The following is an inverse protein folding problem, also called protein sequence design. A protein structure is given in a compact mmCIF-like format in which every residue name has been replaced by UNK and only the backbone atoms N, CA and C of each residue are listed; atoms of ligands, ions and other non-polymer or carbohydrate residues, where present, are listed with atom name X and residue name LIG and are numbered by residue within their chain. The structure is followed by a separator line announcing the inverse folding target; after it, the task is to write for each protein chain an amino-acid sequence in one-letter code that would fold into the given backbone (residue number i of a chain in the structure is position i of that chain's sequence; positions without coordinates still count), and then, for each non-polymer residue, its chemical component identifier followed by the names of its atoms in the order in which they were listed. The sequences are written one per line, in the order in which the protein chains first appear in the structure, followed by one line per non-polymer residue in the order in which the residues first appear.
data_IF_797618938720
#
_entry.id   IF_797618938720
#
_cell.length_a   1.000
_cell.length_b   1.000
_cell.length_c   1.000
_cell.angle_alpha   90.00
_cell.angle_beta   90.00
_cell.angle_gamma   90.00
#
_symmetry.space_group_name_H-M   'P 1'
#
loop_
_entity.id
_entity.type
_entity.pdbx_description
1 polymer ?
#
# COMPACT_ATOMS: atom_id res chain seq x y z
N UNK A 1 -2.33 24.15 -19.31
CA UNK A 1 -2.03 22.73 -19.14
C UNK A 1 -0.99 22.13 -19.37
N UNK A 2 -0.36 21.46 -18.43
CA UNK A 2 0.96 20.74 -18.36
C UNK A 2 0.63 19.51 -18.18
N UNK A 3 1.13 18.85 -19.37
CA UNK A 3 1.21 17.14 -19.83
C UNK A 3 2.45 16.80 -18.58
N UNK A 4 1.89 15.82 -18.05
CA UNK A 4 2.66 15.36 -16.53
C UNK A 4 3.87 14.68 -18.03
N UNK A 5 4.59 14.61 -18.22
CA UNK A 5 5.49 13.50 -18.72
C UNK A 5 5.99 12.77 -17.80
N UNK A 6 6.02 11.19 -18.23
CA UNK A 6 6.82 10.16 -17.35
C UNK A 6 8.20 10.30 -16.74
N UNK A 7 8.28 9.96 -16.02
CA UNK A 7 10.08 10.14 -15.51
C UNK A 7 10.55 9.71 -16.13
N UNK A 8 12.05 10.07 -16.08
CA UNK A 8 13.19 10.18 -17.25
C UNK A 8 14.32 9.23 -16.87
N UNK A 9 13.80 8.53 -15.32
CA UNK A 9 14.62 7.31 -14.84
C UNK A 9 14.46 5.60 -15.40
N UNK A 10 13.07 6.11 -15.80
CA UNK A 10 12.13 4.63 -16.39
C UNK A 10 12.47 4.35 -17.85
N UNK A 11 13.07 5.62 -18.54
CA UNK A 11 13.00 5.88 -20.30
C UNK A 11 13.98 5.31 -20.86
N UNK A 12 15.36 5.20 -19.91
CA UNK A 12 16.67 4.32 -21.13
C UNK A 12 16.48 2.83 -21.05
N UNK A 13 15.60 2.27 -20.17
CA UNK A 13 15.55 0.73 -20.36
C UNK A 13 14.14 0.92 -21.61
N UNK A 14 13.64 1.05 -21.22
CA UNK A 14 11.79 0.89 -21.97
C UNK A 14 11.61 0.86 -23.60
N UNK A 15 12.59 1.79 -24.09
CA UNK A 15 13.15 2.15 -25.77
C UNK A 15 13.49 0.94 -25.77
N UNK A 16 14.09 -0.61 -25.53
CA UNK A 16 14.67 -1.59 -25.95
C UNK A 16 13.21 -2.62 -25.79
N UNK A 17 12.69 -2.60 -24.94
CA UNK A 17 11.30 -4.16 -24.67
C UNK A 17 10.13 -3.34 -25.53
N UNK A 18 9.91 -2.25 -26.23
CA UNK A 18 8.76 -1.32 -27.21
C UNK A 18 8.35 -1.94 -28.80
N UNK A 19 9.26 -3.33 -29.07
CA UNK A 19 9.79 -4.11 -30.30
C UNK A 19 8.55 -5.44 -30.64
N UNK A 20 8.22 -6.01 -29.57
CA UNK A 20 7.41 -7.06 -30.04
C UNK A 20 5.84 -6.89 -28.84
N UNK A 21 4.69 -6.62 -30.21
CA UNK A 21 3.65 -6.67 -29.96
C UNK A 21 3.22 -8.52 -29.39
N UNK A 22 3.56 -8.96 -28.46
CA UNK A 22 2.87 -9.61 -27.84
C UNK A 22 1.47 -9.80 -27.22
N UNK A 23 0.29 -10.42 -27.20
CA UNK A 23 -0.89 -10.27 -26.98
C UNK A 23 -1.03 -10.01 -25.78
N UNK A 24 -1.27 -8.87 -25.64
CA UNK A 24 -1.90 -8.35 -23.98
C UNK A 24 -2.89 -8.81 -23.76
N UNK A 25 -2.79 -9.92 -23.10
CA UNK A 25 -4.18 -10.89 -21.92
C UNK A 25 -4.45 -9.03 -21.10
N UNK A 26 -5.79 -8.62 -21.80
CA UNK A 26 -6.26 -8.02 -21.25
C UNK A 26 -6.66 -8.82 -19.45
N UNK A 27 -6.17 -8.24 -18.12
CA UNK A 27 -6.48 -8.43 -16.97
C UNK A 27 -8.23 -8.72 -16.88
N UNK A 28 -8.35 -9.96 -16.32
CA UNK A 28 -9.85 -9.85 -16.27
C UNK A 28 -10.40 -9.10 -15.15
N UNK A 29 -9.89 -8.20 -14.27
CA UNK A 29 -10.31 -7.57 -12.59
C UNK A 29 -9.88 -6.27 -13.22
N UNK A 30 -10.81 -5.30 -13.14
CA UNK A 30 -10.43 -3.79 -13.14
C UNK A 30 -9.51 -3.71 -12.15
N UNK A 31 -8.50 -2.44 -12.17
CA UNK A 31 -7.42 -2.30 -11.63
C UNK A 31 -7.99 -1.53 -10.45
N UNK A 32 -7.50 -1.68 -9.32
CA UNK A 32 -8.35 -0.94 -7.91
C UNK A 32 -8.65 0.27 -8.30
N UNK A 33 -9.47 1.18 -7.37
CA UNK A 33 -9.85 2.34 -7.60
C UNK A 33 -10.15 2.81 -6.23
N UNK A 34 -9.83 4.20 -5.55
CA UNK A 34 -10.48 4.17 -4.43
C UNK A 34 -11.41 5.87 -4.63
N UNK A 35 -12.64 5.22 -5.00
CA UNK A 35 -13.96 5.93 -5.70
C UNK A 35 -14.17 5.99 -3.28
N UNK A 36 -15.09 7.39 -3.81
CA UNK A 36 -16.17 7.56 -2.96
C UNK A 36 -17.00 6.35 -1.85
N UNK A 37 -17.03 5.17 -2.79
CA UNK A 37 -18.21 4.72 -2.14
C UNK A 37 -17.10 3.65 -0.91
N UNK A 38 -16.01 3.33 -1.88
CA UNK A 38 -15.02 2.50 -1.09
C UNK A 38 -14.78 2.52 0.50
N UNK A 39 -15.18 4.20 0.78
CA UNK A 39 -14.90 4.95 2.32
C UNK A 39 -16.35 5.30 2.54
N UNK A 40 -17.41 4.32 1.96
CA UNK A 40 -19.00 4.88 3.09
C UNK A 40 -18.74 3.83 4.03
N UNK A 41 -18.78 4.12 5.28
CA UNK A 41 -19.19 3.44 6.18
C UNK A 41 -20.64 2.64 6.70
N UNK A 42 -20.52 1.38 6.60
CA UNK A 42 -21.24 0.53 6.62
C UNK A 42 -22.33 0.64 7.82
N UNK A 43 -21.63 1.09 9.02
CA UNK A 43 -21.93 1.07 10.54
C UNK A 43 -20.46 2.31 11.26
N UNK A 44 -20.43 3.00 11.39
CA UNK A 44 -19.62 4.03 12.01
C UNK A 44 -20.61 5.16 13.15
N UNK A 45 -20.05 4.89 14.61
CA UNK A 45 -20.19 5.80 15.36
C UNK A 45 -18.71 6.35 16.12
N UNK A 46 -18.77 7.13 15.88
CA UNK A 46 -17.60 8.10 17.11
C UNK A 46 -16.18 7.91 16.21
N UNK A 47 -14.82 7.79 16.73
CA UNK A 47 -13.76 8.02 16.14
C UNK A 47 -13.81 7.47 14.63
N UNK A 48 -14.51 6.13 14.14
CA UNK A 48 -14.52 5.96 12.88
C UNK A 48 -15.36 6.83 12.01
N UNK A 49 -16.02 7.61 12.26
CA UNK A 49 -17.12 8.49 11.73
C UNK A 49 -16.39 9.81 11.57
N UNK A 50 -15.04 10.23 12.08
CA UNK A 50 -14.03 11.59 12.30
C UNK A 50 -12.87 11.48 10.99
N UNK A 51 -12.68 10.30 11.11
CA UNK A 51 -12.00 9.43 9.81
C UNK A 51 -12.51 9.22 8.58
N UNK A 52 -14.10 8.88 8.50
CA UNK A 52 -14.37 8.65 7.53
C UNK A 52 -14.76 9.90 6.94
N UNK A 53 -15.26 11.04 7.66
CA UNK A 53 -15.41 12.37 7.01
C UNK A 53 -14.30 13.10 6.73
N UNK A 54 -12.89 12.77 7.27
CA UNK A 54 -12.12 13.14 7.09
C UNK A 54 -11.59 12.63 5.51
N UNK A 55 -11.78 11.20 5.39
CA UNK A 55 -10.96 10.97 4.02
C UNK A 55 -12.39 11.40 2.58
N UNK A 56 -13.48 11.07 2.81
CA UNK A 56 -14.53 12.24 2.08
C UNK A 56 -14.40 13.42 1.80
N UNK A 57 -13.93 14.15 2.62
CA UNK A 57 -13.41 15.61 2.50
C UNK A 57 -11.98 15.93 2.00
N UNK A 58 -10.82 14.86 1.82
CA UNK A 58 -10.04 15.01 0.77
C UNK A 58 -10.35 14.83 -0.53
N UNK A 59 -11.23 13.61 -0.38
CA UNK A 59 -11.90 13.23 -2.38
C UNK A 59 -12.73 14.16 -2.12
N UNK A 60 -13.47 15.52 -2.04
CA UNK A 60 -14.22 16.48 -2.48
C UNK A 60 -13.11 17.29 -2.64
N UNK A 61 -12.16 17.75 -2.06
CA UNK A 61 -11.35 18.85 -2.26
C UNK A 61 -10.26 18.62 -3.27
N UNK A 62 -9.36 17.59 -3.32
CA UNK A 62 -8.60 17.36 -4.37
C UNK A 62 -8.63 16.03 -4.97
N UNK A 63 -9.95 15.18 -4.73
CA UNK A 63 -9.84 14.11 -5.50
C UNK A 63 -10.46 14.04 -7.29
N UNK A 64 -10.51 13.63 -8.31
CA UNK A 64 -10.47 13.96 -9.53
C UNK A 64 -11.54 12.59 -9.52
N UNK A 65 -12.84 13.05 -10.34
CA UNK A 65 -14.25 12.50 -10.59
C UNK A 65 -14.51 11.37 -9.63
N UNK A 66 -14.04 12.06 -8.67
CA UNK A 66 -15.22 11.18 -7.13
C UNK A 66 -14.01 10.22 -6.90
N UNK A 67 -12.59 10.25 -6.85
CA UNK A 67 -11.96 9.22 -6.61
C UNK A 67 -10.67 10.11 -5.62
N UNK A 68 -10.29 9.32 -4.72
CA UNK A 68 -8.77 9.98 -4.51
C UNK A 68 -7.66 9.28 -5.08
N UNK A 69 -7.58 10.82 -5.80
CA UNK A 69 -6.09 10.97 -6.81
C UNK A 69 -6.06 11.69 -5.80
N UNK A 70 -4.28 12.25 -5.71
CA UNK A 70 -3.39 13.02 -5.38
C UNK A 70 -2.13 13.65 -6.32
N UNK A 71 -2.17 14.96 -6.65
CA UNK A 71 -0.67 15.53 -6.78
C UNK A 71 0.02 15.23 -5.41
N UNK A 72 1.79 15.14 -5.56
CA UNK A 72 2.61 14.90 -4.79
C UNK A 72 2.66 16.36 -3.72
N UNK A 73 2.39 17.53 -4.33
CA UNK A 73 2.22 18.48 -3.52
C UNK A 73 1.05 18.56 -2.59
N UNK A 74 -0.43 18.14 -2.92
CA UNK A 74 -1.69 18.22 -2.78
C UNK A 74 -1.58 17.17 -1.18
N UNK A 75 -0.55 15.98 -0.91
CA UNK A 75 -0.42 15.66 0.09
C UNK A 75 -0.16 15.94 1.27
N UNK A 76 1.05 17.24 1.34
CA UNK A 76 1.27 18.13 2.64
C UNK A 76 0.10 18.67 2.97
N UNK A 77 -0.79 19.12 2.10
CA UNK A 77 -2.08 19.89 2.92
C UNK A 77 -3.37 18.74 3.72
N UNK A 78 -3.04 17.59 2.70
CA UNK A 78 -4.00 16.26 3.41
C UNK A 78 -3.11 15.98 4.69
N UNK A 79 -1.53 15.96 5.12
CA UNK A 79 -1.24 15.70 5.99
C UNK A 79 -1.26 16.88 7.29
N UNK A 80 -1.61 17.37 6.77
CA UNK A 80 -2.09 18.92 7.85
C UNK A 80 -3.29 19.16 8.29
N UNK A 81 -4.30 18.84 7.40
CA UNK A 81 -5.95 18.38 7.59
C UNK A 81 -5.78 17.49 8.63
N UNK A 82 -5.22 16.43 8.58
CA UNK A 82 -4.98 14.87 9.47
C UNK A 82 -4.71 15.53 10.89
N UNK A 83 -3.69 16.73 10.89
CA UNK A 83 -2.81 17.43 12.08
C UNK A 83 -4.15 18.42 13.07
N UNK A 84 -4.85 19.11 12.15
CA UNK A 84 -5.56 20.39 12.38
C UNK A 84 -6.68 19.75 13.11
N UNK A 85 -7.79 18.58 12.61
CA UNK A 85 -8.56 18.15 13.43
C UNK A 85 -8.16 17.17 14.66
N UNK A 86 -6.81 16.97 14.98
CA UNK A 86 -6.38 16.63 16.44
C UNK A 86 -6.40 18.20 17.58
N UNK A 87 -5.95 19.28 17.17
CA UNK A 87 -5.92 20.63 17.91
C UNK A 87 -7.50 21.02 17.82
N UNK A 88 -7.98 21.39 16.81
CA UNK A 88 -9.42 22.14 17.21
C UNK A 88 -10.55 21.65 17.83
N UNK A 89 -10.59 20.19 18.19
CA UNK A 89 -11.31 19.21 18.90
C UNK A 89 -11.16 19.66 20.73
N UNK A 90 -10.20 20.39 20.88
CA UNK A 90 -9.23 20.36 22.16
C UNK A 90 -10.65 20.84 23.41
N UNK A 91 -11.57 22.03 22.94
CA UNK A 91 -12.02 22.84 23.27
C UNK A 91 -13.41 22.22 24.19
N UNK A 92 -14.19 20.84 23.58
CA UNK A 92 -14.86 20.00 24.17
C UNK A 92 -14.57 18.81 24.77
N UNK A 93 -14.40 18.42 25.99
CA UNK A 93 -14.33 17.46 26.96
C UNK A 93 -14.43 16.39 26.10
N UNK A 94 -13.40 16.02 25.56
CA UNK A 94 -12.93 14.91 24.80
C UNK A 94 -12.17 13.91 24.81
N UNK A 95 -11.75 12.57 24.47
CA UNK A 95 -10.71 11.78 25.15
C UNK A 95 -9.34 12.06 24.99
N UNK A 96 -8.46 12.52 26.03
CA UNK A 96 -6.82 12.42 25.70
C UNK A 96 -6.24 11.88 24.74
N UNK A 97 -5.20 12.44 23.71
CA UNK A 97 -4.53 12.35 22.39
C UNK A 97 -4.05 10.99 22.85
N UNK A 98 -3.63 10.28 23.67
CA UNK A 98 -2.85 9.24 23.89
C UNK A 98 -4.45 8.06 23.26
N UNK A 99 -5.69 8.18 23.56
CA UNK A 99 -6.81 7.19 23.36
C UNK A 99 -7.18 6.95 21.75
N UNK A 100 -6.99 8.42 21.44
CA UNK A 100 -7.18 8.42 19.68
C UNK A 100 -5.85 7.79 18.69
N UNK A 101 -4.53 7.83 19.98
CA UNK A 101 -3.72 7.13 18.76
C UNK A 101 -3.60 5.42 18.87
N UNK A 102 -3.76 5.56 20.38
CA UNK A 102 -4.24 4.08 20.87
C UNK A 102 -5.65 3.25 19.76
N UNK A 103 -6.68 3.84 19.76
CA UNK A 103 -7.87 3.61 18.54
C UNK A 103 -7.68 3.29 17.16
N UNK A 104 -6.30 4.39 16.97
CA UNK A 104 -5.88 4.26 15.21
C UNK A 104 -5.05 2.91 15.23
N UNK A 105 -4.24 2.82 16.25
CA UNK A 105 -3.04 1.83 16.06
C UNK A 105 -3.93 0.53 16.21
N UNK A 106 -5.02 0.32 16.92
CA UNK A 106 -5.73 -1.26 17.06
C UNK A 106 -6.36 -1.16 16.06
N UNK A 107 -7.13 0.04 15.10
CA UNK A 107 -8.22 -0.50 13.89
C UNK A 107 -7.09 -0.44 13.20
N UNK A 108 -6.12 -0.16 12.88
CA UNK A 108 -5.32 -0.33 11.84
C UNK A 108 -4.59 -2.24 11.78
N UNK A 109 -4.49 -1.76 13.07
CA UNK A 109 -3.84 -3.94 13.46
C UNK A 109 -5.06 -4.56 13.21
N UNK A 110 -6.20 -4.53 13.51
CA UNK A 110 -7.06 -5.32 13.59
C UNK A 110 -7.68 -5.57 11.28
N UNK A 111 -7.64 -4.51 10.81
CA UNK A 111 -7.31 -4.43 9.39
C UNK A 111 -6.23 -5.54 8.36
N UNK A 112 -4.99 -4.96 9.22
CA UNK A 112 -4.35 -5.90 9.13
C UNK A 112 -5.04 -7.05 9.52
N UNK A 113 -4.73 -7.64 10.50
CA UNK A 113 -5.45 -8.95 10.78
C UNK A 113 -6.71 -9.80 9.56
N UNK A 114 -7.80 -8.81 8.96
CA UNK A 114 -8.31 -8.47 8.06
C UNK A 114 -7.46 -9.12 7.13
N UNK A 115 -7.06 -8.27 6.72
CA UNK A 115 -6.57 -9.06 5.26
C UNK A 115 -5.31 -9.63 5.14
N UNK A 116 -4.97 -9.94 6.21
CA UNK A 116 -4.28 -11.69 6.11
C UNK A 116 -5.31 -12.82 5.82
N UNK A 117 -6.65 -12.60 6.64
CA UNK A 117 -7.96 -13.64 5.82
C UNK A 117 -8.11 -13.25 4.83
N UNK A 118 -7.68 -12.85 4.06
CA UNK A 118 -8.24 -12.30 2.68
C UNK A 118 -7.23 -12.22 1.51
N UNK A 119 -5.85 -12.53 2.34
CA UNK A 119 -4.40 -12.33 1.12
C UNK A 119 -4.87 -13.44 -0.23
N UNK A 120 -5.09 -14.12 -0.33
CA UNK A 120 -5.58 -14.98 -1.34
C UNK A 120 -6.34 -14.37 -2.50
N UNK A 121 -7.06 -13.55 -2.32
CA UNK A 121 -8.17 -12.49 -3.13
C UNK A 121 -7.07 -11.45 -3.56
N UNK A 122 -6.46 -10.88 -3.04
CA UNK A 122 -5.15 -10.47 -3.61
C UNK A 122 -3.89 -10.79 -4.60
N UNK A 123 -3.68 -12.09 -3.89
CA UNK A 123 -2.40 -12.84 -4.61
C UNK A 123 -3.02 -13.06 -6.33
N UNK A 124 -4.26 -13.10 -6.28
CA UNK A 124 -4.77 -14.34 -7.46
C UNK A 124 -4.98 -12.47 -8.49
N UNK A 125 -5.52 -11.28 -7.40
CA UNK A 125 -5.70 -10.09 -8.29
C UNK A 125 -4.45 -10.18 -9.17
N UNK A 126 -3.37 -9.71 -8.14
CA UNK A 126 -1.88 -9.78 -8.52
C UNK A 126 -1.51 -10.19 -10.29
N UNK A 127 -2.28 -11.56 -9.60
CA UNK A 127 -1.40 -12.40 -11.07
C UNK A 127 -2.27 -12.12 -11.82
N UNK A 128 -3.80 -11.92 -11.94
CA UNK A 128 -4.37 -11.34 -13.20
C UNK A 128 -3.82 -10.24 -13.60
N UNK A 129 -3.45 -8.98 -12.97
CA UNK A 129 -3.03 -7.81 -13.26
C UNK A 129 -1.33 -7.91 -13.95
N UNK A 130 -0.69 -8.70 -13.62
CA UNK A 130 0.66 -8.71 -14.06
C UNK A 130 1.09 -10.34 -15.19
N UNK A 131 0.51 -11.23 -15.08
CA UNK A 131 0.75 -12.27 -15.16
C UNK A 131 1.44 -13.28 -14.44
N UNK A 132 1.78 -12.56 -13.23
CA UNK A 132 3.03 -13.41 -12.19
C UNK A 132 2.38 -13.77 -11.07
N UNK A 133 2.60 -15.29 -10.30
CA UNK A 133 2.36 -15.43 -9.33
C UNK A 133 3.24 -14.88 -8.40
N UNK A 134 2.96 -13.61 -7.63
CA UNK A 134 3.89 -13.25 -6.52
C UNK A 134 3.83 -14.28 -5.14
N UNK A 135 2.84 -14.53 -4.82
CA UNK A 135 3.25 -15.35 -3.75
C UNK A 135 3.94 -17.02 -3.70
N UNK A 136 3.84 -17.45 -5.07
CA UNK A 136 4.90 -18.63 -5.27
C UNK A 136 6.61 -17.73 -5.89
N UNK A 137 6.25 -16.76 -6.59
CA UNK A 137 7.94 -16.51 -7.08
C UNK A 137 8.68 -15.87 -5.42
N UNK A 138 7.80 -14.92 -4.43
CA UNK A 138 8.55 -14.39 -3.55
C UNK A 138 8.87 -15.57 -2.38
N UNK A 139 7.64 -16.40 -2.35
CA UNK A 139 8.54 -17.69 -1.23
C UNK A 139 9.21 -18.74 -2.05
N UNK A 140 9.91 -18.29 -3.13
CA UNK A 140 11.24 -19.35 -4.02
C UNK A 140 12.36 -18.43 -3.32
N UNK A 141 12.49 -17.41 -3.23
CA UNK A 141 13.87 -16.43 -2.90
C UNK A 141 13.62 -15.94 -1.65
N UNK A 142 12.59 -15.36 -0.75
CA UNK A 142 12.63 -15.47 0.49
C UNK A 142 12.03 -16.17 1.65
N UNK A 143 12.97 -17.25 2.68
CA UNK A 143 12.21 -18.35 2.97
C UNK A 143 12.08 -17.71 4.77
N UNK A 144 12.31 -16.44 5.12
CA UNK A 144 12.32 -16.13 6.46
C UNK A 144 10.48 -15.60 6.33
N UNK A 145 9.54 -16.16 7.77
CA UNK A 145 8.27 -16.08 7.17
C UNK A 145 7.96 -14.75 7.95
N UNK A 146 8.02 -13.93 8.52
CA UNK A 146 7.59 -12.71 8.96
C UNK A 146 8.00 -11.80 7.57
N UNK A 147 9.02 -11.81 6.18
CA UNK A 147 9.07 -11.41 5.52
C UNK A 147 8.07 -11.92 4.45
N UNK A 148 7.44 -12.98 4.15
CA UNK A 148 6.63 -14.00 3.76
C UNK A 148 5.13 -13.04 3.97
N UNK A 149 5.01 -12.60 5.29
CA UNK A 149 3.81 -12.40 5.63
C UNK A 149 3.95 -10.64 5.71
N UNK A 150 4.37 -10.35 5.62
CA UNK A 150 4.69 -8.74 5.33
C UNK A 150 4.33 -8.13 4.12
N UNK A 151 5.26 -8.90 3.32
CA UNK A 151 5.00 -8.90 2.01
C UNK A 151 3.89 -8.64 1.15
N UNK A 152 2.88 -9.15 1.48
CA UNK A 152 1.56 -8.83 0.37
C UNK A 152 1.11 -7.17 0.99
N UNK A 153 1.10 -7.36 2.17
CA UNK A 153 0.89 -5.66 3.15
C UNK A 153 1.65 -4.75 2.24
N UNK A 154 2.57 -4.84 1.80
CA UNK A 154 3.42 -4.12 1.35
C UNK A 154 3.14 -3.93 -0.26
N UNK A 155 2.91 -4.67 -0.53
CA UNK A 155 2.96 -5.04 -2.08
C UNK A 155 1.61 -4.41 -2.64
N UNK A 156 0.40 -4.34 -1.44
CA UNK A 156 -1.10 -3.68 -1.53
C UNK A 156 -0.70 -2.07 -1.06
N UNK A 157 -0.27 -1.71 -0.03
CA UNK A 157 0.30 -0.01 0.33
C UNK A 157 1.19 0.41 -1.05
N UNK A 158 2.22 -0.13 -2.26
CA UNK A 158 2.81 0.13 -2.89
C UNK A 158 1.92 0.01 -4.02
N UNK A 159 0.96 -0.39 -4.25
CA UNK A 159 -0.45 -0.26 -5.34
C UNK A 159 -0.74 0.34 -5.60
N UNK A 160 -1.57 0.58 -3.98
CA UNK A 160 -2.44 2.24 -3.62
C UNK A 160 -1.42 3.28 -3.98
N UNK A 161 -0.27 3.91 -3.32
CA UNK A 161 0.11 4.60 -3.77
C UNK A 161 0.56 5.01 -5.33
N UNK A 162 0.34 3.85 -6.07
CA UNK A 162 0.48 3.90 -7.12
C UNK A 162 -0.92 4.80 -8.08
N UNK A 163 -2.14 3.90 -7.58
CA UNK A 163 -3.36 4.08 -7.81
C UNK A 163 -3.64 5.77 -7.33
N UNK A 164 -3.05 6.16 -5.98
CA UNK A 164 -3.52 7.51 -5.42
C UNK A 164 -2.47 8.49 -6.47
N UNK A 165 -1.56 8.47 -6.73
CA UNK A 165 -0.40 9.29 -7.26
C UNK A 165 -0.27 9.43 -9.37
N UNK A 166 -0.83 8.32 -9.28
CA UNK A 166 -0.37 8.11 -10.72
C UNK A 166 -1.61 7.18 -11.24
N UNK A 167 -2.51 7.44 -11.40
CA UNK A 167 -3.96 6.79 -11.80
C UNK A 167 -4.14 6.83 -13.54
N UNK A 168 -3.26 7.36 -14.02
CA UNK A 168 -3.34 7.60 -15.50
C UNK A 168 -2.55 7.02 -16.18
N UNK A 169 -1.65 6.26 -15.32
CA UNK A 169 -0.77 4.73 -15.96
C UNK A 169 -1.60 4.16 -16.50
N UNK A 170 -0.56 3.76 -17.85
CA UNK A 170 -0.99 3.05 -18.50
C UNK A 170 -0.82 1.04 -18.47
N UNK A 171 -1.56 0.26 -18.88
CA UNK A 171 -1.51 -1.15 -18.31
C UNK A 171 -0.11 -1.50 -18.12
N UNK A 172 0.51 -1.64 -18.86
CA UNK A 172 2.27 -1.60 -19.24
C UNK A 172 3.04 -1.19 -17.81
N UNK A 173 2.76 -0.04 -18.31
CA UNK A 173 3.31 0.74 -16.67
C UNK A 173 3.24 0.39 -15.56
N UNK A 174 1.75 0.10 -15.24
CA UNK A 174 1.36 0.00 -13.94
C UNK A 174 1.55 -1.34 -13.89
N UNK A 175 1.36 -2.70 -14.77
CA UNK A 175 2.33 -3.76 -14.26
C UNK A 175 3.95 -3.81 -13.89
N UNK A 176 4.27 -3.13 -14.95
CA UNK A 176 5.81 -2.52 -14.25
C UNK A 176 6.49 -1.97 -13.21
N UNK A 177 5.12 -1.27 -12.47
CA UNK A 177 5.21 -0.90 -10.88
C UNK A 177 5.27 -1.67 -9.70
N UNK A 178 3.95 -2.50 -10.68
CA UNK A 178 3.76 -3.37 -9.32
C UNK A 178 4.98 -4.95 -9.17
N UNK A 179 5.63 -4.77 -10.93
CA UNK A 179 6.71 -5.77 -10.71
C UNK A 179 8.24 -5.18 -10.05
N UNK A 180 8.40 -4.13 -10.03
CA UNK A 180 9.32 -2.92 -9.56
C UNK A 180 8.99 -2.88 -8.33
N UNK A 181 7.90 -3.28 -7.64
CA UNK A 181 7.34 -3.56 -5.87
C UNK A 181 7.80 -4.84 -5.55
N UNK A 182 7.70 -5.67 -6.07
CA UNK A 182 7.83 -7.05 -5.96
C UNK A 182 9.77 -7.08 -5.96
N UNK A 183 10.55 -6.56 -7.09
CA UNK A 183 11.79 -6.85 -7.14
C UNK A 183 12.67 -6.05 -6.08
N UNK A 184 12.28 -5.09 -5.92
CA UNK A 184 12.50 -4.19 -4.87
C UNK A 184 12.36 -5.10 -3.69
N UNK A 185 11.50 -4.90 -2.76
CA UNK A 185 11.27 -5.34 -1.84
C UNK A 185 11.84 -7.04 -2.10
N UNK A 186 11.73 -8.04 -2.88
CA UNK A 186 12.80 -9.21 -2.77
C UNK A 186 13.95 -9.08 -2.85
N UNK A 187 14.56 -7.69 -3.30
CA UNK A 187 16.40 -7.69 -3.59
C UNK A 187 16.57 -7.11 -2.10
N UNK A 188 15.52 -6.22 -1.89
CA UNK A 188 15.80 -5.61 -0.09
C UNK A 188 16.05 -5.97 1.19
N UNK A 189 15.31 -7.15 0.69
CA UNK A 189 15.15 -8.49 1.97
C UNK A 189 16.09 -9.33 1.81
N UNK A 190 16.63 -10.16 0.90
CA UNK A 190 17.83 -10.81 0.28
C UNK A 190 18.85 -10.05 1.40
N UNK A 191 18.87 -8.69 0.18
CA UNK A 191 20.33 -8.11 1.11
C UNK A 191 20.05 -7.62 2.34
N UNK A 192 19.09 -7.74 3.71
CA UNK A 192 18.84 -7.19 4.56
C UNK A 192 19.30 -8.88 5.67
N UNK A 193 18.58 -10.24 4.53
CA UNK A 193 18.99 -11.19 5.26
C UNK A 193 20.34 -11.63 5.21
N UNK A 194 20.88 -11.17 4.08
CA UNK A 194 22.49 -12.04 4.20
C UNK A 194 23.31 -10.46 4.92
N UNK A 195 22.38 -9.28 5.67
CA UNK A 195 23.95 -8.62 6.10
C UNK A 195 23.58 -9.33 7.78
N UNK A 196 22.50 -9.94 7.99
CA UNK A 196 22.02 -10.58 9.30
C UNK A 196 22.49 -11.52 9.74
N UNK A 197 23.11 -12.57 8.63
CA UNK A 197 23.61 -13.79 8.49
C UNK A 197 24.83 -13.54 8.80
N UNK A 198 25.74 -12.64 8.70
CA UNK A 198 26.83 -12.23 8.79
C UNK A 198 27.29 -11.71 10.62
N UNK A 199 26.00 -11.40 11.24
CA UNK A 199 25.87 -11.41 12.45
C UNK A 199 25.79 -12.29 14.05
N UNK A 200 24.79 -13.44 13.09
CA UNK A 200 24.37 -14.22 14.31
C UNK A 200 23.96 -15.77 13.43
N UNK A 201 24.30 -16.75 13.45
CA UNK A 201 23.93 -17.88 13.26
C UNK A 201 23.18 -18.46 14.79
N UNK A 202 22.07 -18.96 15.18
CA UNK A 202 21.33 -19.35 16.41
C UNK A 202 20.01 -19.44 16.07
N UNK A 203 20.26 -20.65 15.58
CA UNK A 203 18.88 -21.90 15.05
C UNK A 203 17.77 -21.89 14.35
N UNK A 204 17.13 -22.87 14.23
CA UNK A 204 16.26 -22.76 12.93
C UNK A 204 14.76 -22.37 12.79
N UNK A 205 14.47 -21.31 13.84
CA UNK A 205 12.77 -20.87 13.91
C UNK A 205 12.42 -19.63 14.99
N UNK A 206 14.12 -18.97 15.22
CA UNK A 206 13.72 -17.82 15.81
C UNK A 206 14.95 -16.90 15.17
N UNK A 207 14.47 -15.37 14.78
CA UNK A 207 14.93 -14.58 14.50
C UNK A 207 15.95 -14.28 15.79
N UNK A 208 17.33 -14.15 15.52
CA UNK A 208 18.56 -14.03 16.56
C UNK A 208 17.98 -12.64 17.40
N UNK A 209 18.29 -12.07 18.59
CA UNK A 209 18.39 -10.79 18.87
C UNK A 209 18.94 -9.61 18.40
N UNK A 210 20.05 -10.38 17.24
CA UNK A 210 21.48 -9.36 16.86
C UNK A 210 20.44 -8.84 15.54
N UNK A 211 19.06 -9.62 14.74
CA UNK A 211 18.61 -9.26 13.65
C UNK A 211 18.10 -8.24 13.58
N UNK A 212 17.64 -7.77 12.44
CA UNK A 212 17.21 -6.26 12.10
C UNK A 212 15.40 -6.76 12.55
N UNK A 213 15.10 -7.96 12.00
CA UNK A 213 13.86 -8.42 12.27
C UNK A 213 13.29 -9.22 13.24
N UNK A 214 14.10 -8.88 14.51
CA UNK A 214 14.26 -9.53 15.91
C UNK A 214 13.25 -8.68 16.50
N UNK A 215 12.01 -9.08 16.72
CA UNK A 215 10.48 -8.46 17.50
C UNK A 215 10.13 -8.02 16.93
N UNK A 216 10.19 -7.83 15.43
CA UNK A 216 9.22 -7.28 14.33
C UNK A 216 7.93 -8.16 13.83
N UNK A 217 7.46 -8.85 14.55
CA UNK A 217 6.46 -10.04 14.41
C UNK A 217 5.47 -8.89 15.71
N UNK A 218 5.86 -8.16 16.67
CA UNK A 218 4.99 -7.72 17.34
C UNK A 218 4.36 -6.26 16.90
N UNK A 219 5.63 -5.81 15.44
CA UNK A 219 5.36 -4.60 14.81
C UNK A 219 5.23 -4.99 13.45
N UNK A 220 4.26 -5.14 12.88
CA UNK A 220 3.86 -5.65 11.77
C UNK A 220 4.18 -3.85 10.79
N UNK A 221 3.48 -3.39 11.39
CA UNK A 221 3.85 -2.03 10.66
C UNK A 221 5.05 -1.50 10.29
N UNK A 222 5.96 -1.67 11.53
CA UNK A 222 7.61 -1.24 11.51
C UNK A 222 7.93 -2.17 10.22
N UNK A 223 8.02 -3.03 9.60
CA UNK A 223 9.26 -4.28 9.02
C UNK A 223 8.40 -3.40 7.40
N UNK A 224 6.84 -3.27 7.37
CA UNK A 224 6.45 -2.98 5.76
C UNK A 224 6.78 -1.84 5.99
N UNK A 225 6.90 -0.44 6.48
CA UNK A 225 7.37 0.86 6.45
C UNK A 225 9.86 0.75 6.11
N UNK A 226 9.64 -0.33 6.68
CA UNK A 226 11.23 -1.09 6.55
C UNK A 226 11.42 -1.16 4.99
N UNK A 227 10.42 -1.20 4.09
CA UNK A 227 10.50 -1.39 2.44
C UNK A 227 10.05 -0.62 1.65
N UNK A 228 9.02 0.30 2.23
CA UNK A 228 7.94 1.23 1.62
C UNK A 228 9.05 2.53 1.84
N UNK A 229 9.42 3.11 2.72
CA UNK A 229 10.34 4.75 2.68
C UNK A 229 11.44 4.54 1.81
N UNK A 230 11.90 3.48 1.47
CA UNK A 230 13.49 3.16 0.22
C UNK A 230 12.61 3.44 -1.03
N UNK A 231 11.77 2.53 -0.99
CA UNK A 231 10.92 2.09 -2.23
C UNK A 231 10.37 3.35 -2.86
N UNK A 232 9.13 4.23 -1.93
CA UNK A 232 9.32 4.97 -2.63
C UNK A 232 9.74 6.67 -2.81
N UNK A 233 11.26 6.46 -1.65
CA UNK A 233 12.45 7.18 -2.49
C UNK A 233 12.67 7.14 -3.82
N UNK A 234 12.92 6.35 -3.96
CA UNK A 234 13.84 5.54 -5.01
C UNK A 234 12.54 5.83 -6.02
N UNK A 235 11.84 4.93 -6.33
CA UNK A 235 10.25 5.47 -7.82
C UNK A 235 9.48 6.69 -7.06
N UNK A 236 9.41 7.30 -6.34
CA UNK A 236 8.35 8.31 -6.28
C UNK A 236 8.94 9.36 -5.48
N UNK A 237 9.99 9.95 -6.18
CA UNK A 237 10.99 11.21 -5.15
C UNK A 237 10.14 12.69 -4.92
N UNK A 238 9.32 12.92 -6.14
CA UNK A 238 8.13 14.22 -5.53
C UNK A 238 7.46 13.86 -4.37
N UNK A 239 6.78 12.49 -3.95
CA UNK A 239 6.07 11.73 -2.88
C UNK A 239 7.32 11.93 -1.76
N UNK A 240 8.47 11.28 -2.10
CA UNK A 240 8.66 11.27 -0.71
C UNK A 240 9.71 12.99 -0.65
N UNK A 241 9.46 13.72 -1.20
CA UNK A 241 10.22 15.14 -1.08
C UNK A 241 8.82 15.54 0.14
N UNK A 242 7.94 15.41 -0.11
CA UNK A 242 6.79 15.93 0.41
C UNK A 242 6.46 15.27 1.94
N UNK A 243 6.76 13.92 1.80
CA UNK A 243 6.18 12.94 3.05
C UNK A 243 7.41 13.30 4.29
N UNK A 244 8.78 13.35 3.17
CA UNK A 244 9.58 13.35 4.18
C UNK A 244 9.88 14.47 4.30
N UNK A 245 9.41 15.90 4.80
CA UNK A 245 9.85 16.91 4.67
C UNK A 245 10.33 17.17 6.18
N UNK A 246 11.66 17.78 6.14
CA UNK A 246 12.47 17.88 7.40
C UNK A 246 13.26 16.86 8.31
N UNK A 247 12.72 15.70 7.27
CA UNK A 247 13.31 14.44 7.81
C UNK A 247 13.86 13.76 6.55
N UNK A 248 15.10 12.86 6.89
CA UNK A 248 15.93 11.73 6.54
C UNK A 248 14.66 10.47 6.15
N UNK A 249 13.21 10.29 6.44
CA UNK A 249 12.40 9.61 7.16
C UNK A 249 11.09 9.76 6.60
N UNK A 250 10.21 9.33 6.64
CA UNK A 250 8.59 9.69 5.82
C UNK A 250 8.28 9.92 7.58
N UNK A 251 7.80 11.40 7.51
CA UNK A 251 7.08 11.35 9.09
C UNK A 251 5.79 10.96 9.29
N UNK A 252 5.72 10.57 10.60
CA UNK A 252 4.61 9.64 11.39
C UNK A 252 3.66 10.14 11.00
N UNK A 253 2.98 11.20 10.38
CA UNK A 253 1.67 12.21 9.91
C UNK A 253 1.95 11.59 8.63
N UNK A 254 2.31 11.71 7.98
CA UNK A 254 2.07 11.11 6.52
C UNK A 254 1.94 10.11 6.64
N UNK A 255 2.76 8.90 7.41
CA UNK A 255 3.03 7.46 7.26
C UNK A 255 1.48 7.14 8.25
N UNK A 256 0.59 7.92 8.92
CA UNK A 256 -0.63 7.81 9.30
C UNK A 256 -1.53 8.07 8.22
N UNK A 257 -1.69 8.63 7.49
CA UNK A 257 -2.46 8.68 6.26
C UNK A 257 -2.91 7.59 5.08
N UNK A 258 -1.67 7.36 5.18
CA UNK A 258 -1.27 6.28 4.27
C UNK A 258 -2.23 4.72 4.78
N UNK A 259 -1.50 4.96 5.84
CA UNK A 259 -2.66 3.79 6.75
C UNK A 259 -3.79 3.83 6.99
N UNK A 260 -4.45 5.04 7.03
CA UNK A 260 -5.75 5.16 7.17
C UNK A 260 -6.89 5.44 6.00
N UNK A 261 -5.85 5.52 4.93
CA UNK A 261 -6.96 5.25 3.38
C UNK A 261 -6.66 3.38 2.86
N UNK A 262 -5.54 2.91 4.03
CA UNK A 262 -5.51 1.52 3.86
C UNK A 262 -6.76 0.67 5.01
N UNK A 263 -6.70 0.90 5.99
CA UNK A 263 -7.68 0.82 7.28
C UNK A 263 -9.04 0.94 6.20
N UNK A 264 -9.28 1.52 6.11
CA UNK A 264 -10.84 2.18 5.72
C UNK A 264 -11.25 1.80 4.18
N UNK A 265 -10.41 1.55 3.37
CA UNK A 265 -10.35 1.11 2.19
C UNK A 265 -10.49 -0.38 1.91
N UNK A 266 -9.85 -1.34 2.80
CA UNK A 266 -9.40 -2.82 2.67
C UNK A 266 -10.80 -3.77 2.42
N UNK A 267 -11.59 -3.26 3.60
CA UNK A 267 -12.34 -4.33 3.62
C UNK A 267 -13.67 -4.36 2.32
N UNK A 268 -14.04 -3.10 1.66
CA UNK A 268 -14.79 -2.49 0.93
C UNK A 268 -14.21 -3.28 -0.65
N UNK A 269 -12.79 -2.72 -0.59
CA UNK A 269 -11.81 -3.33 -2.03
C UNK A 269 -12.68 -4.80 -1.59
N UNK A 270 -11.83 -5.71 -1.15
CA UNK A 270 -12.26 -7.15 -0.91
C UNK A 270 -13.55 -7.59 -1.24
N UNK A 271 -14.00 -6.96 -0.30
CA UNK A 271 -16.04 -7.18 -0.56
C UNK A 271 -15.97 -7.26 -2.16
N UNK A 272 -15.72 -6.12 -3.09
CA UNK A 272 -15.93 -5.87 -4.47
C UNK A 272 -14.88 -6.96 -5.41
N UNK A 273 -13.34 -7.18 -4.86
CA UNK A 273 -12.94 -8.52 -5.72
C UNK A 273 -13.25 -9.77 -5.31
N UNK A 274 -13.72 -9.78 -4.37
CA UNK A 274 -14.54 -11.39 -4.20
C UNK A 274 -15.96 -11.65 -5.03
N UNK A 275 -16.97 -10.35 -5.26
CA UNK A 275 -17.49 -10.83 -5.71
C UNK A 275 -17.32 -10.67 -7.09
N UNK A 276 -16.18 -10.27 -7.81
CA UNK A 276 -15.79 -10.36 -9.25
C UNK A 276 -15.52 -12.11 -9.50
N UNK A 277 -14.49 -12.28 -8.31
CA UNK A 277 -14.21 -13.87 -8.16
C UNK A 277 -15.65 -14.61 -8.77
N UNK A 278 -16.72 -14.83 -7.99
CA UNK A 278 -17.65 -14.95 -7.43
C UNK A 278 -18.31 -15.35 -8.76
N UNK A 279 -18.29 -14.11 -9.54
CA UNK A 279 -19.11 -13.79 -10.67
C UNK A 279 -18.24 -14.99 -12.28
N UNK A 280 -17.40 -15.11 -12.38
CA UNK A 280 -16.33 -15.43 -13.60
C UNK A 280 -16.41 -17.01 -12.86
N UNK A 281 -16.33 -17.39 -11.79
CA UNK A 281 -16.46 -18.88 -11.53
C UNK A 281 -17.84 -19.97 -11.86
N UNK A 282 -18.88 -18.55 -12.26
CA UNK A 282 -20.24 -19.23 -12.54
C UNK A 282 -20.32 -19.17 -13.97
N UNK A 283 -19.62 -18.11 -14.51
CA UNK A 283 -19.87 -18.33 -16.02
C UNK A 283 -18.52 -19.37 -16.59
N UNK A 284 -17.36 -19.52 -15.67
CA UNK A 284 -16.70 -21.02 -16.25
C UNK A 284 -17.54 -22.23 -15.86
N UNK A 285 -18.69 -22.31 -15.92
CA UNK A 285 -19.16 -23.04 -15.05
C UNK A 285 -20.60 -23.72 -15.92
N UNK A 286 -20.70 -22.44 -16.79
CA UNK A 286 -22.05 -23.12 -17.84
C UNK A 286 -21.10 -23.78 -19.40
N UNK A 287 -22.10 -25.00 -19.69
CA UNK A 287 -21.27 -25.86 -20.58
C UNK A 287 -21.60 -25.02 -22.43
#
# INVERSE_FOLDING_TARGET
MAEYAPHPGFSKEINRASASMENIQHPKFPRISFDKSIFIAEDGQGEKQTYHDLILGIIEKYGRDGKLVLKPNEFWDVSKSTKKNRTQKSAKKEPSVSRVNKYRIGFLRDKQKYFYTVVDTWYNYWKDQTGNDFRIKYRERIQLPILQDSFPVFLFHAEMIITIFYPETKQIEYKEYLESAFEFHANLAKKYLDEDHEVAIETDTRVAKKSKFYGMDRYGQLIVWMFLDPWIKEFFPEIWSVMSRYSRRINTNSKGVIETFFSFSIKKLTEIYEKFYGKFNLIESEP
#
